data_IF_602910847620
#
_entry.id   IF_602910847620
#
_cell.length_a   1.000
_cell.length_b   1.000
_cell.length_c   1.000
_cell.angle_alpha   90.00
_cell.angle_beta   90.00
_cell.angle_gamma   90.00
#
_symmetry.space_group_name_H-M   'P 1'
#
loop_
_entity.id
_entity.type
_entity.pdbx_description
1 polymer ?
#
# COMPACT_ATOMS: atom_id res chain seq x y z
N UNK A 1 4.68 7.57 58.33
CA UNK A 1 4.46 8.08 57.88
C UNK A 1 5.15 8.64 56.42
N UNK A 2 4.87 8.84 55.39
CA UNK A 2 5.28 9.26 54.12
C UNK A 2 5.96 8.23 53.17
N UNK A 3 5.50 7.87 51.55
CA UNK A 3 4.54 8.76 50.95
C UNK A 3 4.33 7.38 49.99
N UNK A 4 2.79 7.45 49.52
CA UNK A 4 2.75 6.12 48.46
C UNK A 4 2.68 6.94 46.77
N UNK A 5 3.52 6.80 46.07
CA UNK A 5 3.50 7.56 44.81
C UNK A 5 2.63 6.58 44.01
N UNK A 6 1.43 6.44 43.80
CA UNK A 6 0.66 5.59 42.99
C UNK A 6 0.81 6.40 41.58
N UNK A 7 2.10 6.05 40.22
CA UNK A 7 2.10 6.61 39.29
C UNK A 7 0.84 6.09 38.37
N UNK A 8 -0.08 6.95 37.87
CA UNK A 8 -1.00 6.69 37.30
C UNK A 8 -0.65 6.81 36.01
N UNK A 9 0.15 5.42 35.34
CA UNK A 9 0.43 5.34 33.65
C UNK A 9 -0.72 5.67 33.04
N UNK A 10 -1.41 6.48 32.55
CA UNK A 10 -2.14 7.17 31.32
C UNK A 10 -1.82 6.25 30.39
N UNK A 11 -2.24 5.22 29.50
CA UNK A 11 -1.60 4.37 28.66
C UNK A 11 -2.98 4.71 27.59
N UNK A 12 -2.74 5.71 26.85
CA UNK A 12 -3.15 6.46 25.71
C UNK A 12 -3.01 5.23 24.23
N UNK A 13 -3.58 4.30 24.32
CA UNK A 13 -3.38 3.54 23.09
C UNK A 13 -4.37 4.36 22.27
N UNK A 14 -3.76 5.03 21.25
CA UNK A 14 -4.98 5.69 20.23
C UNK A 14 -5.19 4.42 19.11
N UNK A 15 -6.02 4.12 19.18
CA UNK A 15 -6.44 3.05 17.97
C UNK A 15 -6.93 3.59 17.43
N UNK A 16 -6.26 4.31 16.10
CA UNK A 16 -6.90 5.02 15.09
C UNK A 16 -6.41 4.06 14.10
N UNK A 17 -7.49 2.91 14.26
CA UNK A 17 -7.92 1.79 12.81
C UNK A 17 -8.63 2.51 11.87
N UNK A 18 -8.19 1.97 10.78
CA UNK A 18 -8.34 2.95 9.57
C UNK A 18 -9.97 1.69 9.11
N UNK A 19 -10.79 2.15 9.71
CA UNK A 19 -12.10 1.30 9.79
C UNK A 19 -12.63 0.94 8.78
N UNK A 20 -12.49 1.43 7.44
CA UNK A 20 -12.62 0.68 6.27
C UNK A 20 -11.64 0.19 5.58
N UNK A 21 -10.81 -0.41 5.94
CA UNK A 21 -9.49 -1.26 5.09
C UNK A 21 -9.88 -2.63 5.59
N UNK A 22 -10.46 -3.34 5.12
CA UNK A 22 -9.90 -5.04 5.45
C UNK A 22 -8.97 -6.01 5.15
N UNK A 23 -7.64 -4.72 4.45
CA UNK A 23 -6.65 -5.24 4.35
C UNK A 23 -5.82 -4.06 4.54
N UNK A 24 -4.30 -3.76 4.91
CA UNK A 24 -3.64 -3.28 4.88
C UNK A 24 -1.79 -3.38 4.96
N UNK A 25 -1.00 -3.59 4.26
CA UNK A 25 0.03 -4.12 4.60
C UNK A 25 1.10 -3.42 3.74
N UNK A 26 2.69 -3.55 4.25
CA UNK A 26 3.70 -3.28 3.55
C UNK A 26 4.86 -4.09 3.43
N UNK A 27 5.76 -4.26 2.65
CA UNK A 27 6.61 -4.76 2.61
C UNK A 27 7.96 -4.08 2.37
N UNK A 28 9.02 -3.81 3.10
CA UNK A 28 10.32 -3.53 2.94
C UNK A 28 11.21 -4.08 2.25
N UNK A 29 12.15 -3.15 1.61
CA UNK A 29 12.99 -3.57 0.52
C UNK A 29 14.77 -3.52 1.35
N UNK A 30 15.15 -4.07 1.70
CA UNK A 30 16.66 -4.21 2.01
C UNK A 30 17.37 -2.91 1.17
N UNK A 31 18.27 -2.20 1.95
CA UNK A 31 19.00 -1.14 1.24
C UNK A 31 18.20 -0.42 0.39
N UNK A 32 17.02 0.05 0.88
CA UNK A 32 15.82 0.88 -0.45
C UNK A 32 16.17 0.21 -1.67
N UNK A 33 16.40 -0.89 -2.09
CA UNK A 33 16.53 -1.48 -3.37
C UNK A 33 15.17 -2.42 -3.61
N UNK A 34 14.64 -2.11 -4.56
CA UNK A 34 13.76 -2.90 -5.37
C UNK A 34 13.99 -3.60 -6.26
N UNK A 35 14.21 -5.03 -6.16
CA UNK A 35 14.77 -5.65 -7.74
C UNK A 35 13.62 -6.17 -8.46
N UNK A 36 13.70 -6.54 -9.57
CA UNK A 36 12.76 -6.77 -10.64
C UNK A 36 12.46 -7.77 -10.00
N UNK A 37 12.98 -9.05 -9.23
CA UNK A 37 12.85 -10.70 -8.90
C UNK A 37 11.81 -10.88 -7.56
N UNK A 38 12.22 -9.25 -6.81
CA UNK A 38 11.59 -9.09 -5.53
C UNK A 38 10.14 -9.07 -5.44
N UNK A 39 8.88 -10.03 -5.72
CA UNK A 39 7.82 -9.68 -6.42
C UNK A 39 6.79 -9.77 -5.01
N UNK A 40 6.38 -8.67 -3.96
CA UNK A 40 6.19 -8.79 -2.99
C UNK A 40 4.18 -9.36 -3.07
N UNK A 41 3.77 -10.30 -2.17
CA UNK A 41 2.91 -10.92 -2.12
C UNK A 41 2.01 -10.83 -0.77
N UNK A 42 0.38 -9.78 -1.14
CA UNK A 42 -0.14 -9.86 -0.15
C UNK A 42 -1.30 -10.59 -0.13
N UNK A 43 -1.38 -11.57 1.16
CA UNK A 43 -2.80 -12.25 1.06
C UNK A 43 -3.89 -12.22 1.79
N UNK A 44 -4.88 -11.54 1.81
CA UNK A 44 -6.25 -11.23 2.57
C UNK A 44 -7.75 -12.36 1.83
N UNK A 45 -8.70 -12.17 2.52
CA UNK A 45 -9.58 -12.76 2.91
C UNK A 45 -10.59 -11.73 2.06
N UNK A 46 -11.72 -12.20 1.43
CA UNK A 46 -12.82 -11.25 0.90
C UNK A 46 -14.07 -12.34 1.21
N UNK A 47 -15.33 -11.93 2.64
CA UNK A 47 -16.29 -12.19 3.08
C UNK A 47 -17.32 -11.81 2.48
N UNK A 48 -17.28 -10.99 1.81
CA UNK A 48 -18.43 -10.62 0.68
C UNK A 48 -18.37 -9.80 -0.56
N UNK A 49 -18.60 -10.94 -1.83
CA UNK A 49 -18.02 -10.52 -2.46
C UNK A 49 -19.27 -9.39 -3.65
N UNK A 50 -20.37 -8.79 -2.77
CA UNK A 50 -21.41 -8.06 -3.12
C UNK A 50 -20.90 -6.47 -3.38
N UNK A 51 -19.62 -6.50 -2.01
CA UNK A 51 -18.90 -5.18 -2.10
C UNK A 51 -17.98 -5.11 -3.37
N UNK A 52 -18.27 -3.81 -3.77
CA UNK A 52 -17.39 -2.71 -4.68
C UNK A 52 -16.45 -2.44 -3.92
N UNK A 53 -15.15 -3.04 -3.38
CA UNK A 53 -13.51 -2.44 -2.94
C UNK A 53 -12.94 -1.60 -3.51
N UNK A 54 -12.40 -0.53 -2.56
CA UNK A 54 -11.22 -0.03 -3.67
C UNK A 54 -9.46 -0.84 -3.52
N UNK A 55 -9.32 -0.58 -4.36
CA UNK A 55 -7.52 -1.52 -4.30
C UNK A 55 -6.35 -0.26 -4.55
N UNK A 56 -5.80 0.19 -3.73
CA UNK A 56 -4.76 1.39 -3.35
C UNK A 56 -3.04 0.73 -3.32
N UNK A 57 -2.56 1.42 -4.08
CA UNK A 57 -1.16 0.75 -4.03
C UNK A 57 -0.28 1.92 -3.12
N UNK A 58 0.23 1.00 -2.16
CA UNK A 58 0.58 2.11 -1.28
C UNK A 58 2.53 1.79 -1.76
N UNK A 59 3.43 3.18 -1.60
CA UNK A 59 4.47 3.54 -1.89
C UNK A 59 5.42 4.26 -0.97
N UNK A 60 6.20 3.77 -0.15
CA UNK A 60 7.39 4.52 0.53
C UNK A 60 8.92 5.12 -0.67
N UNK A 61 8.85 6.48 -0.49
CA UNK A 61 9.83 6.20 -1.42
C UNK A 61 10.57 7.40 -0.46
N UNK A 62 12.17 7.85 -1.08
CA UNK A 62 12.94 8.41 -0.65
C UNK A 62 12.62 9.78 -1.33
N UNK A 63 13.08 11.04 -0.81
CA UNK A 63 13.68 12.42 -2.05
C UNK A 63 14.41 12.05 -3.32
N UNK A 64 15.33 10.80 -3.14
CA UNK A 64 16.59 11.32 -3.87
C UNK A 64 15.80 9.63 -4.63
N UNK A 65 15.13 9.52 -4.79
CA UNK A 65 14.28 8.61 -6.01
C UNK A 65 14.16 9.45 -7.23
N UNK A 66 15.15 8.50 -8.51
CA UNK A 66 15.23 9.72 -9.74
C UNK A 66 14.35 9.64 -10.96
N UNK A 67 13.36 9.45 -10.68
CA UNK A 67 12.11 9.43 -10.97
C UNK A 67 10.75 9.89 -10.41
N UNK A 68 9.95 10.97 -11.47
CA UNK A 68 8.51 11.25 -10.80
C UNK A 68 7.58 9.96 -10.72
N UNK A 69 8.18 8.86 -11.50
CA UNK A 69 6.41 7.95 -11.69
C UNK A 69 7.36 6.06 -11.32
N UNK A 70 6.31 5.79 -11.22
CA UNK A 70 6.88 4.00 -10.77
C UNK A 70 6.01 3.67 -11.56
N UNK A 71 6.53 2.38 -12.70
CA UNK A 71 5.72 2.00 -13.27
C UNK A 71 5.62 0.31 -12.22
N UNK A 72 4.46 -0.48 -12.28
CA UNK A 72 4.46 -1.28 -11.20
C UNK A 72 3.29 -2.41 -12.51
N UNK A 73 3.45 -3.91 -12.50
CA UNK A 73 2.81 -4.51 -12.62
C UNK A 73 1.98 -5.47 -11.38
N UNK A 74 0.32 -5.05 -11.73
CA UNK A 74 -0.67 -5.35 -10.32
C UNK A 74 -0.90 -6.92 -10.91
N UNK A 75 -0.97 -8.08 -10.22
CA UNK A 75 -1.65 -9.66 -10.57
C UNK A 75 -2.56 -9.68 -9.15
N UNK A 76 -3.77 -10.01 -9.41
CA UNK A 76 -4.78 -10.61 -8.79
C UNK A 76 -4.75 -11.62 -8.60
N UNK A 77 -4.60 -12.78 -7.50
CA UNK A 77 -5.07 -14.41 -8.06
C UNK A 77 -6.20 -15.07 -7.09
N UNK A 78 -6.96 -15.16 -7.72
CA UNK A 78 -8.31 -16.01 -6.91
C UNK A 78 -8.26 -16.92 -6.13
N UNK A 79 -9.15 -17.36 -4.93
CA UNK A 79 -8.79 -18.64 -4.13
C UNK A 79 -8.56 -20.21 -4.37
N UNK A 80 -8.51 -20.09 -6.19
CA UNK A 80 -8.33 -21.41 -6.80
C UNK A 80 -6.91 -20.94 -7.53
N UNK A 81 -5.92 -20.18 -7.19
CA UNK A 81 -4.86 -19.65 -7.21
C UNK A 81 -4.96 -19.11 -8.45
N UNK A 82 -5.99 -19.37 -9.37
CA UNK A 82 -5.97 -18.53 -11.28
C UNK A 82 -5.57 -16.89 -11.21
N UNK A 83 -4.77 -16.68 -12.23
CA UNK A 83 -4.87 -15.52 -12.00
C UNK A 83 -6.00 -14.60 -13.02
N UNK A 84 -6.61 -14.16 -12.11
CA UNK A 84 -8.08 -13.19 -12.83
C UNK A 84 -7.89 -11.94 -13.18
N UNK A 85 -6.74 -11.03 -12.61
CA UNK A 85 -6.14 -9.59 -13.03
C UNK A 85 -4.70 -9.52 -13.39
N UNK A 86 -4.33 -8.67 -14.20
CA UNK A 86 -2.97 -8.50 -14.59
C UNK A 86 -3.52 -7.24 -15.00
N UNK A 87 -2.36 -6.04 -14.68
CA UNK A 87 -2.51 -4.29 -14.87
C UNK A 87 -1.16 -3.61 -14.78
N UNK A 88 -1.01 -2.88 -15.56
CA UNK A 88 0.50 -2.12 -15.41
C UNK A 88 0.11 -0.59 -15.00
N UNK A 89 0.39 -0.40 -13.81
CA UNK A 89 -0.72 0.88 -13.23
C UNK A 89 0.94 1.94 -13.13
N UNK A 90 0.51 2.74 -13.17
CA UNK A 90 1.67 4.18 -13.47
C UNK A 90 1.29 4.72 -12.44
N UNK A 91 2.19 4.95 -11.10
CA UNK A 91 2.22 5.68 -9.75
C UNK A 91 3.36 7.25 -9.90
N UNK A 92 2.36 8.15 -9.82
CA UNK A 92 3.12 9.38 -10.24
C UNK A 92 3.27 9.89 -8.67
N UNK A 93 5.13 9.83 -8.15
CA UNK A 93 5.22 10.36 -6.75
C UNK A 93 5.78 11.84 -6.84
N UNK A 94 6.25 12.18 -7.95
CA UNK A 94 6.93 13.48 -7.92
C UNK A 94 5.85 14.48 -8.44
N UNK A 95 5.39 15.95 -8.87
CA UNK A 95 5.13 16.56 -9.99
C UNK A 95 6.51 16.71 -11.04
N UNK A 96 6.18 16.39 -12.08
CA UNK A 96 6.77 16.25 -13.09
C UNK A 96 7.63 17.80 -13.42
N UNK A 97 7.15 18.81 -13.03
CA UNK A 97 7.96 19.94 -13.53
C UNK A 97 8.80 20.39 -12.35
N UNK A 98 8.36 20.44 -11.30
CA UNK A 98 8.74 20.93 -10.47
C UNK A 98 9.89 20.00 -8.75
N UNK A 99 9.38 18.52 -9.14
CA UNK A 99 10.21 17.43 -8.00
C UNK A 99 9.25 17.67 -7.01
N UNK A 100 8.08 18.19 -6.93
CA UNK A 100 7.64 18.53 -5.75
C UNK A 100 6.50 16.92 -5.05
N UNK A 101 7.25 15.99 -4.28
CA UNK A 101 6.70 15.27 -3.64
C UNK A 101 5.06 15.36 -3.86
N UNK A 102 4.06 14.27 -3.43
CA UNK A 102 2.77 13.78 -4.18
C UNK A 102 2.47 13.63 -3.05
N UNK A 103 3.29 12.47 -2.51
CA UNK A 103 3.05 12.07 -1.09
C UNK A 103 2.62 13.04 0.41
N UNK A 104 2.79 12.20 1.56
CA UNK A 104 2.71 12.55 2.50
C UNK A 104 3.79 12.57 3.31
N UNK A 105 4.90 13.69 3.84
CA UNK A 105 6.16 12.40 4.64
C UNK A 105 6.61 13.92 5.49
N UNK A 106 7.77 13.51 6.24
CA UNK A 106 8.46 14.28 6.57
C UNK A 106 9.88 13.93 6.66
N UNK A 107 10.75 14.90 6.58
CA UNK A 107 12.02 15.11 5.71
C UNK A 107 12.10 14.26 4.28
N UNK A 108 13.34 13.59 3.70
CA UNK A 108 13.44 12.72 2.84
C UNK A 108 12.51 11.64 2.48
N UNK A 109 11.28 11.32 3.52
CA UNK A 109 10.84 10.10 3.47
C UNK A 109 9.22 10.46 2.63
N UNK A 110 8.55 10.00 1.88
CA UNK A 110 7.23 9.95 0.98
C UNK A 110 6.32 8.92 1.01
N UNK A 111 5.13 9.08 1.70
CA UNK A 111 4.86 7.72 1.64
C UNK A 111 3.19 8.46 0.21
N UNK A 112 2.93 7.53 -0.46
CA UNK A 112 1.66 7.81 -1.26
C UNK A 112 0.99 6.59 -1.26
N UNK A 113 -0.11 6.80 -1.12
CA UNK A 113 -1.36 5.84 -1.25
C UNK A 113 -2.33 6.85 -3.00
N UNK A 114 -2.35 5.53 -3.18
CA UNK A 114 -2.68 5.82 -5.17
C UNK A 114 -3.67 4.96 -5.04
N UNK A 115 -4.98 4.96 -5.94
CA UNK A 115 -5.88 4.10 -6.08
C UNK A 115 -5.44 3.76 -7.31
N UNK A 116 -5.93 2.17 -6.94
CA UNK A 116 -5.04 1.40 -8.44
C UNK A 116 -6.76 0.77 -9.36
N UNK A 117 -7.52 0.62 -8.04
CA UNK A 117 -8.79 -0.01 -8.63
C UNK A 117 -9.86 0.97 -7.72
N UNK A 118 -10.85 1.35 -8.42
CA UNK A 118 -12.37 1.64 -7.88
C UNK A 118 -13.27 1.22 -8.15
N UNK A 119 -14.20 0.33 -6.39
CA UNK A 119 -15.17 -0.63 -6.93
C UNK A 119 -15.06 -1.63 -7.57
N UNK A 120 -13.83 -2.13 -7.42
CA UNK A 120 -13.48 -3.66 -7.77
C UNK A 120 -14.22 -4.65 -7.11
N UNK A 121 -15.22 -5.43 -7.83
CA UNK A 121 -16.09 -6.31 -7.44
C UNK A 121 -15.57 -7.71 -7.17
N UNK A 122 -14.72 -8.07 -6.34
CA UNK A 122 -14.49 -9.55 -6.16
C UNK A 122 -15.46 -10.86 -6.52
N UNK A 123 -14.68 -12.12 -7.77
CA UNK A 123 -16.07 -12.99 -8.49
C UNK A 123 -16.24 -13.62 -7.53
N UNK A 124 -16.09 -13.80 -6.12
CA UNK A 124 -16.04 -14.82 -5.12
C UNK A 124 -16.10 -14.57 -4.04
N UNK A 125 -16.49 -15.70 -2.61
CA UNK A 125 -15.60 -15.14 -1.33
C UNK A 125 -14.31 -16.02 -1.57
N UNK A 126 -13.57 -16.00 -0.76
CA UNK A 126 -12.65 -16.45 -0.22
C UNK A 126 -11.03 -15.54 0.20
N UNK A 127 -9.63 -16.48 -0.16
CA UNK A 127 -8.49 -16.06 -0.39
C UNK A 127 -8.19 -15.17 -1.18
N UNK A 128 -8.01 -14.04 -1.68
CA UNK A 128 -7.25 -13.53 -2.67
C UNK A 128 -5.73 -13.66 -2.56
N UNK A 129 -4.91 -12.92 -3.13
CA UNK A 129 -3.68 -13.20 -3.34
C UNK A 129 -3.23 -12.05 -4.54
N UNK A 130 -2.70 -10.57 -4.02
CA UNK A 130 -2.14 -9.85 -5.18
C UNK A 130 -0.61 -9.70 -4.91
N UNK A 131 0.16 -10.32 -6.26
CA UNK A 131 1.52 -9.30 -6.28
C UNK A 131 1.65 -8.03 -6.88
N UNK A 132 2.84 -7.46 -6.49
CA UNK A 132 3.08 -6.69 -7.20
C UNK A 132 4.69 -6.63 -7.55
N UNK A 133 4.83 -6.17 -8.84
CA UNK A 133 6.40 -6.13 -9.32
C UNK A 133 6.22 -4.65 -10.04
N UNK A 134 8.05 -4.00 -9.84
CA UNK A 134 7.91 -3.12 -10.40
C UNK A 134 8.49 -3.61 -11.89
N UNK A 135 8.06 -2.25 -12.71
CA UNK A 135 8.20 -2.90 -14.47
C UNK A 135 9.11 -1.30 -14.59
N UNK A 136 10.22 -1.16 -14.06
CA UNK A 136 11.34 0.21 -14.63
C UNK A 136 12.36 -0.23 -15.42
N UNK A 137 12.64 0.29 -16.02
CA UNK A 137 14.28 -0.29 -16.92
C UNK A 137 15.19 -0.21 -15.59
N UNK A 138 15.13 0.12 -14.57
CA UNK A 138 16.58 0.58 -13.82
C UNK A 138 16.23 -0.49 -12.45
N UNK A 139 17.75 -1.51 -12.77
CA UNK A 139 17.81 -2.75 -11.28
C UNK A 139 18.83 -3.16 -10.61
N UNK A 140 18.77 -2.91 -9.06
CA UNK A 140 17.86 -2.51 -8.74
C UNK A 140 16.82 -1.49 -8.56
N UNK A 141 15.61 -0.91 -8.51
CA UNK A 141 15.26 0.35 -8.51
C UNK A 141 15.67 1.17 -7.00
N UNK A 142 16.65 2.08 -7.21
CA UNK A 142 16.85 2.72 -5.77
C UNK A 142 16.13 3.29 -5.03
N UNK A 143 16.01 3.79 -3.65
CA UNK A 143 14.99 4.47 -2.91
C UNK A 143 14.00 4.28 -2.87
N UNK A 144 13.49 3.28 -3.38
CA UNK A 144 11.95 2.60 -2.70
C UNK A 144 12.19 1.71 -1.36
N UNK A 145 11.60 2.52 -0.94
CA UNK A 145 11.88 1.89 0.65
C UNK A 145 10.95 0.46 0.85
N UNK A 146 9.64 1.13 0.52
CA UNK A 146 8.62 -0.21 0.45
C UNK A 146 7.22 0.16 -0.20
N UNK A 147 6.74 -1.13 -0.50
CA UNK A 147 5.85 -1.34 -1.80
C UNK A 147 4.38 -2.15 -0.65
N UNK A 148 3.39 -1.56 -0.97
CA UNK A 148 2.27 -2.14 -0.38
C UNK A 148 0.38 -1.99 -0.77
N UNK A 149 0.02 -2.74 -0.41
CA UNK A 149 -1.62 -2.86 -0.60
C UNK A 149 -2.63 -2.23 0.42
N UNK A 150 -3.82 -1.63 0.27
CA UNK A 150 -4.89 -1.44 1.25
C UNK A 150 -5.81 -1.77 0.34
N UNK A 151 -6.46 -2.72 0.40
CA UNK A 151 -8.05 -3.15 0.35
C UNK A 151 -9.09 -2.68 1.20
N UNK A 152 -10.03 -1.74 0.88
CA UNK A 152 -10.70 -0.91 1.44
C UNK A 152 -12.43 -1.52 1.16
N UNK A 153 -13.06 -1.15 1.76
CA UNK A 153 -14.26 -0.66 1.69
C UNK A 153 -15.02 0.92 1.21
N UNK A 154 -15.96 0.84 0.04
CA UNK A 154 -16.14 2.04 -0.03
C UNK A 154 -16.24 2.84 0.71
N UNK A 155 -15.78 4.07 1.04
CA UNK A 155 -17.06 4.98 1.83
C UNK A 155 -17.83 5.37 2.10
N UNK A 156 -18.93 5.23 3.28
CA UNK A 156 -19.62 5.99 3.03
C UNK A 156 -20.07 7.42 2.17
N UNK A 157 -21.07 7.46 1.93
CA UNK A 157 -21.22 9.02 1.26
C UNK A 157 -21.29 10.26 2.63
N UNK A 158 -20.49 10.83 1.86
CA UNK A 158 -20.11 11.87 2.86
C UNK A 158 -21.26 12.46 2.72
N UNK A 159 -22.10 12.77 3.89
CA UNK A 159 -23.31 13.73 3.96
C UNK A 159 -23.22 15.35 3.97
#
# INVERSE_FOLDING_TARGET
MKNLIIGFVLCLSVFGCDSNAIYKSFIDFKDTNWYIKDVPSFTFEVKDETIPYDIYLLVRNASQYPYNNLYVTRYIYGPDNKLINKRLEQVILFEPKTGKPLGKGLGDIWDSKVLSSHGYKFPKKGKYTIKLQQYMRQDPLPFIMSIGLSVEKPLPPKQ
#
